data_IF_409045910786
#
_entry.id   IF_409045910786
#
_cell.length_a   1.000
_cell.length_b   1.000
_cell.length_c   1.000
_cell.angle_alpha   90.00
_cell.angle_beta   90.00
_cell.angle_gamma   90.00
#
_symmetry.space_group_name_H-M   'P 1'
#
loop_
_entity.id
_entity.type
_entity.pdbx_description
1 polymer ?
#
# COMPACT_ATOMS: atom_id res chain seq x y z
N UNK A 1 18.07 -2.94 12.67
CA UNK A 1 17.16 -4.21 12.31
C UNK A 1 17.85 -5.70 11.96
N UNK A 2 17.56 -6.17 12.66
CA UNK A 2 18.45 -7.59 12.24
C UNK A 2 17.80 -7.87 10.74
N UNK A 3 19.20 -8.47 9.78
CA UNK A 3 18.34 -8.31 8.25
C UNK A 3 17.65 -9.78 8.28
N UNK A 4 17.63 -10.52 9.08
CA UNK A 4 17.19 -11.92 9.03
C UNK A 4 15.44 -11.53 9.11
N UNK A 5 15.12 -11.16 10.22
CA UNK A 5 13.53 -11.11 10.41
C UNK A 5 13.32 -10.37 9.25
N UNK A 6 13.93 -9.22 8.84
CA UNK A 6 13.48 -8.47 7.61
C UNK A 6 12.78 -9.47 6.50
N UNK A 7 14.03 -10.31 5.94
CA UNK A 7 13.45 -11.56 5.36
C UNK A 7 12.68 -12.44 5.56
N UNK A 8 12.16 -12.54 6.43
CA UNK A 8 11.56 -13.83 6.87
C UNK A 8 10.08 -12.71 7.06
N UNK A 9 9.84 -11.73 7.13
CA UNK A 9 8.41 -11.09 7.15
C UNK A 9 8.23 -10.38 5.81
N UNK A 10 9.17 -9.93 4.84
CA UNK A 10 9.05 -9.22 3.75
C UNK A 10 8.08 -9.98 3.09
N UNK A 11 7.81 -11.13 2.64
CA UNK A 11 6.65 -11.54 1.92
C UNK A 11 5.35 -11.49 2.36
N UNK A 12 5.14 -11.17 3.78
CA UNK A 12 3.53 -10.94 4.30
C UNK A 12 3.54 -9.24 4.10
N UNK A 13 4.19 -8.25 3.44
CA UNK A 13 4.13 -6.81 3.94
C UNK A 13 2.76 -6.80 3.31
N UNK A 14 2.51 -7.27 1.80
CA UNK A 14 1.15 -6.89 1.36
C UNK A 14 -0.12 -6.98 2.39
N UNK A 15 0.12 -8.26 3.24
CA UNK A 15 -1.15 -8.53 3.69
C UNK A 15 -1.09 -7.66 4.93
N UNK A 16 0.14 -7.20 5.24
CA UNK A 16 -0.14 -6.28 6.62
C UNK A 16 -0.45 -4.67 6.11
N UNK A 17 0.06 -4.58 5.16
CA UNK A 17 -0.66 -3.05 4.42
C UNK A 17 -2.30 -3.02 4.02
N UNK A 18 -2.40 -4.66 3.58
CA UNK A 18 -3.75 -4.24 3.43
C UNK A 18 -4.31 -4.51 4.68
N UNK A 19 -4.26 -4.89 5.71
CA UNK A 19 -4.88 -5.18 7.05
C UNK A 19 -5.05 -3.99 7.50
N UNK A 20 -3.77 -3.26 7.53
CA UNK A 20 -3.85 -1.37 8.24
C UNK A 20 -4.86 -0.77 7.30
N UNK A 21 -4.44 -0.93 6.05
CA UNK A 21 -5.72 -0.10 5.19
C UNK A 21 -7.63 -0.39 5.92
N UNK A 22 -7.56 -1.91 6.16
CA UNK A 22 -8.78 -1.94 6.45
C UNK A 22 -9.29 -1.79 7.94
N UNK A 23 -8.07 -1.32 8.73
CA UNK A 23 -9.00 -1.26 9.68
C UNK A 23 -8.24 0.44 10.16
N UNK A 24 -8.32 1.38 9.15
CA UNK A 24 -8.34 2.62 8.81
C UNK A 24 -7.30 2.86 9.58
N UNK A 25 -5.70 2.68 9.87
CA UNK A 25 -4.91 2.79 10.25
C UNK A 25 -3.70 3.85 8.95
N UNK A 26 -3.81 3.24 7.81
CA UNK A 26 -3.45 3.41 6.96
C UNK A 26 -4.57 3.75 5.86
N UNK A 27 -4.96 5.53 5.50
CA UNK A 27 -6.14 6.08 4.29
C UNK A 27 -5.37 5.77 2.98
N UNK A 28 -6.39 5.81 1.98
CA UNK A 28 -5.80 5.45 0.48
C UNK A 28 -5.07 6.80 0.53
N UNK A 29 -5.20 7.67 0.56
CA UNK A 29 -4.42 8.56 -0.27
C UNK A 29 -3.04 8.42 0.58
N UNK A 30 -2.45 8.06 1.12
CA UNK A 30 -1.25 8.08 1.86
C UNK A 30 -0.19 6.81 1.20
N UNK A 31 -0.98 6.05 0.63
CA UNK A 31 -0.52 4.52 0.16
C UNK A 31 -0.17 4.78 -1.34
N UNK A 32 -1.30 5.58 -1.80
CA UNK A 32 -0.98 6.37 -3.33
C UNK A 32 -0.07 7.41 -3.44
N UNK A 33 0.11 8.09 -2.29
CA UNK A 33 1.27 9.19 -2.18
C UNK A 33 2.70 8.52 -2.03
N UNK A 34 2.72 7.06 -1.14
CA UNK A 34 3.58 6.58 -1.62
C UNK A 34 4.34 5.79 -2.42
N UNK A 35 2.91 5.27 -3.45
CA UNK A 35 2.99 5.00 -4.95
C UNK A 35 4.11 6.03 -5.20
N UNK A 36 3.57 7.31 -5.69
CA UNK A 36 4.04 7.87 -6.24
C UNK A 36 5.72 8.74 -5.93
N UNK A 37 5.95 8.91 -4.60
CA UNK A 37 7.10 9.12 -4.41
C UNK A 37 8.09 8.51 -4.74
N UNK A 38 7.93 6.75 -4.65
CA UNK A 38 8.59 5.99 -5.40
C UNK A 38 8.95 5.67 -6.58
N UNK A 39 8.01 6.25 -7.82
CA UNK A 39 8.33 6.79 -8.81
C UNK A 39 10.22 6.77 -9.52
N UNK A 40 9.96 7.63 -8.62
CA UNK A 40 11.80 8.39 -9.01
C UNK A 40 12.85 7.77 -7.93
N UNK A 41 12.79 6.59 -7.46
CA UNK A 41 13.53 6.03 -6.47
C UNK A 41 13.85 4.64 -7.15
N UNK A 42 15.14 4.54 -6.65
CA UNK A 42 16.28 3.30 -7.15
C UNK A 42 15.25 1.87 -7.43
N UNK A 43 15.98 0.89 -7.99
CA UNK A 43 15.06 -0.18 -8.28
C UNK A 43 14.80 -1.06 -6.96
N UNK A 44 16.06 -0.99 -6.47
CA UNK A 44 16.30 -1.26 -4.70
C UNK A 44 14.73 -0.83 -3.87
N UNK A 45 14.43 0.56 -3.60
CA UNK A 45 13.72 0.74 -2.88
C UNK A 45 12.49 0.87 -3.62
N UNK A 46 11.79 0.21 -4.58
CA UNK A 46 10.83 -0.02 -4.92
C UNK A 46 10.39 -1.67 -4.92
N UNK A 47 11.04 -2.48 -3.87
CA UNK A 47 10.82 -3.85 -3.96
C UNK A 47 9.11 -3.82 -3.71
N UNK A 48 8.71 -3.01 -2.61
CA UNK A 48 7.72 -3.48 -1.75
C UNK A 48 6.27 -2.89 -2.32
N UNK A 49 7.02 -1.82 -3.15
CA UNK A 49 5.87 -1.03 -4.35
C UNK A 49 5.60 -1.78 -5.50
N UNK A 50 6.26 -2.76 -5.47
CA UNK A 50 6.10 -3.54 -7.01
C UNK A 50 5.08 -5.08 -5.95
N UNK A 51 5.89 -5.30 -5.05
CA UNK A 51 4.91 -6.45 -4.08
C UNK A 51 3.81 -6.27 -4.32
N UNK A 52 3.27 -4.78 -3.74
CA UNK A 52 1.83 -3.91 -3.24
C UNK A 52 1.50 -3.60 -4.75
N UNK A 53 1.70 -4.34 -5.94
CA UNK A 53 1.00 -3.27 -7.40
C UNK A 53 -0.65 -3.49 -7.23
N UNK A 54 -0.79 -5.21 -7.40
CA UNK A 54 -2.24 -5.87 -7.42
C UNK A 54 -2.97 -5.13 -6.08
N UNK A 55 -3.09 -4.76 -4.88
CA UNK A 55 -3.49 -3.48 -4.01
C UNK A 55 -3.68 -2.34 -4.40
N UNK A 56 -2.52 -1.71 -4.87
CA UNK A 56 -2.77 -0.35 -5.42
C UNK A 56 -3.26 -0.09 -6.29
N UNK A 57 -3.11 -1.19 -7.56
CA UNK A 57 -4.18 -1.18 -8.20
C UNK A 57 -5.42 -1.13 -8.09
N UNK A 58 -5.96 -1.56 -7.20
CA UNK A 58 -7.32 -2.36 -6.98
C UNK A 58 -7.78 -0.64 -6.00
N UNK A 59 -6.65 0.07 -5.06
CA UNK A 59 -7.37 1.52 -4.56
C UNK A 59 -7.70 2.19 -5.75
N UNK A 60 -6.76 1.98 -6.65
CA UNK A 60 -7.10 3.16 -8.28
C UNK A 60 -8.22 2.93 -8.49
N UNK A 61 -8.69 1.74 -8.80
CA UNK A 61 -9.75 1.59 -9.94
C UNK A 61 -11.24 1.16 -8.49
N UNK A 62 -10.82 1.48 -7.03
CA UNK A 62 -12.11 1.16 -6.54
C UNK A 62 -12.99 2.41 -6.91
N UNK A 63 -14.44 1.93 -7.18
CA UNK A 63 -15.37 3.18 -7.33
C UNK A 63 -15.19 4.23 -5.82
N UNK A 64 -14.79 5.88 -5.95
CA UNK A 64 -15.11 6.74 -4.92
C UNK A 64 -16.67 6.28 -4.09
N UNK A 65 -16.95 5.72 -2.77
CA UNK A 65 -18.20 5.48 -2.47
C UNK A 65 -18.56 7.05 -1.88
N UNK A 66 -19.36 7.63 -2.95
CA UNK A 66 -19.82 8.60 -3.11
C UNK A 66 -20.47 8.99 -1.67
N UNK A 67 -20.30 9.65 -1.04
CA UNK A 67 -20.61 10.09 0.55
C UNK A 67 -21.86 10.92 0.37
N UNK A 68 -22.53 10.91 -0.22
CA UNK A 68 -24.10 11.23 -0.74
C UNK A 68 -24.98 10.58 -0.06
N UNK A 69 -24.79 10.58 1.53
CA UNK A 69 -26.10 10.31 2.38
C UNK A 69 -26.58 12.08 2.94
N UNK A 70 -26.81 12.20 1.79
CA UNK A 70 -27.77 13.49 2.27
C UNK A 70 -29.46 13.38 1.82
N UNK A 71 -30.18 12.91 3.16
CA UNK A 71 -31.69 12.74 3.11
C UNK A 71 -31.67 12.99 4.90
#
# INVERSE_FOLDING_TARGET
MCLESAKEYAPLFTQILHYMYNEDIIEEDAILSWEDEKKEADESDKVFVKQAQTFIQWLKEAPEEDDDEEE
#
